data_IF_736913607347
#
_entry.id   IF_736913607347
#
_cell.length_a   1.000
_cell.length_b   1.000
_cell.length_c   1.000
_cell.angle_alpha   90.00
_cell.angle_beta   90.00
_cell.angle_gamma   90.00
#
_symmetry.space_group_name_H-M   'P 1'
#
loop_
_entity.id
_entity.type
_entity.pdbx_description
1 polymer ?
#
# COMPACT_ATOMS: atom_id res chain seq x y z
N UNK A 1 -6.88 -15.58 108.95
CA UNK A 1 -5.64 -15.43 108.32
C UNK A 1 -5.26 -16.32 106.98
N UNK A 2 -6.17 -18.06 107.16
CA UNK A 2 -5.32 -18.82 106.37
C UNK A 2 -6.38 -18.80 105.20
N UNK A 3 -7.84 -18.34 105.36
CA UNK A 3 -8.78 -17.92 104.11
C UNK A 3 -8.49 -17.07 103.24
N UNK A 4 -7.86 -15.73 103.50
CA UNK A 4 -7.09 -14.93 102.21
C UNK A 4 -5.98 -15.48 101.68
N UNK A 5 -5.15 -16.29 102.45
CA UNK A 5 -4.15 -17.01 101.72
C UNK A 5 -4.61 -18.15 100.81
N UNK A 6 -5.48 -18.50 101.23
CA UNK A 6 -6.29 -19.93 100.14
C UNK A 6 -6.68 -18.98 98.65
N UNK A 7 -7.42 -18.11 98.75
CA UNK A 7 -7.93 -17.13 97.49
C UNK A 7 -6.70 -16.79 96.88
N UNK A 8 -5.97 -16.00 97.36
CA UNK A 8 -4.65 -15.64 96.56
C UNK A 8 -3.76 -16.87 95.95
N UNK A 9 -3.54 -17.93 96.72
CA UNK A 9 -2.71 -18.62 95.92
C UNK A 9 -3.74 -19.60 94.90
N UNK A 10 -5.19 -19.45 94.56
CA UNK A 10 -5.97 -19.81 93.85
C UNK A 10 -5.85 -18.70 92.93
N UNK A 11 -6.16 -17.16 93.07
CA UNK A 11 -5.78 -16.30 92.21
C UNK A 11 -4.84 -16.52 91.37
N UNK A 12 -3.33 -16.65 91.96
CA UNK A 12 -2.24 -16.65 91.29
C UNK A 12 -1.84 -18.42 90.59
N UNK A 13 -2.38 -19.43 91.26
CA UNK A 13 -2.40 -20.53 89.62
C UNK A 13 -3.35 -20.19 88.45
N UNK A 14 -4.30 -19.36 88.87
CA UNK A 14 -5.59 -19.22 87.72
C UNK A 14 -4.98 -18.06 86.91
N UNK A 15 -3.92 -17.28 87.13
CA UNK A 15 -3.37 -15.93 86.37
C UNK A 15 -1.98 -17.16 86.12
N UNK A 16 -1.17 -18.22 86.76
CA UNK A 16 -0.44 -18.66 85.97
C UNK A 16 -1.09 -19.13 84.63
N UNK A 17 -1.61 -20.10 84.65
CA UNK A 17 -2.70 -21.29 83.93
C UNK A 17 -3.27 -20.12 82.63
N UNK A 18 -3.66 -19.00 83.03
CA UNK A 18 -3.82 -17.80 81.98
C UNK A 18 -2.81 -17.38 81.01
N UNK A 19 -1.06 -17.56 81.63
CA UNK A 19 -0.20 -17.10 81.29
C UNK A 19 0.27 -18.09 80.25
N UNK A 20 0.63 -19.37 80.83
CA UNK A 20 1.03 -20.13 80.27
C UNK A 20 0.15 -20.79 78.60
N UNK A 21 -1.36 -20.59 78.66
CA UNK A 21 -1.83 -20.08 77.62
C UNK A 21 -1.90 -18.98 76.90
N UNK A 22 -1.46 -17.94 76.92
CA UNK A 22 -1.39 -16.92 76.38
C UNK A 22 -0.04 -17.21 75.25
N UNK A 23 1.28 -17.59 75.95
CA UNK A 23 2.16 -18.28 75.69
C UNK A 23 2.59 -19.18 74.87
N UNK A 24 1.38 -20.19 74.37
CA UNK A 24 1.26 -20.87 73.72
C UNK A 24 0.31 -20.26 73.01
N UNK A 25 -0.37 -19.58 72.92
CA UNK A 25 -0.90 -18.63 71.27
C UNK A 25 -0.07 -18.33 71.06
N UNK A 26 1.43 -17.67 71.62
CA UNK A 26 2.02 -16.33 71.10
C UNK A 26 3.46 -17.49 70.26
N UNK A 27 3.39 -18.50 70.67
CA UNK A 27 4.27 -19.40 69.94
C UNK A 27 3.83 -19.73 69.27
N UNK A 28 2.60 -20.01 68.66
CA UNK A 28 1.63 -20.32 67.53
C UNK A 28 1.39 -19.26 66.79
N UNK A 29 1.38 -18.00 66.88
CA UNK A 29 1.60 -16.69 66.08
C UNK A 29 3.03 -16.90 65.58
N UNK A 30 3.73 -16.71 66.26
CA UNK A 30 5.15 -16.60 66.04
C UNK A 30 5.55 -17.79 64.80
N UNK A 31 5.14 -18.98 64.90
CA UNK A 31 5.43 -20.04 63.88
C UNK A 31 4.93 -19.83 62.95
N UNK A 32 3.50 -19.28 62.81
CA UNK A 32 2.81 -18.99 61.24
C UNK A 32 3.35 -17.65 60.86
N UNK A 33 3.92 -16.54 61.54
CA UNK A 33 4.79 -15.41 61.34
C UNK A 33 5.85 -16.20 60.38
N UNK A 34 6.65 -16.78 60.80
CA UNK A 34 7.79 -17.21 60.07
C UNK A 34 7.41 -18.15 58.78
N UNK A 35 6.19 -18.98 58.79
CA UNK A 35 6.26 -19.70 57.74
C UNK A 35 5.34 -18.56 57.00
N UNK A 36 4.97 -17.11 57.12
CA UNK A 36 4.52 -16.20 56.41
C UNK A 36 5.82 -15.32 55.67
N UNK A 37 6.68 -15.22 56.76
CA UNK A 37 7.89 -14.84 56.04
C UNK A 37 8.53 -15.62 55.08
N UNK A 38 8.75 -16.82 55.24
CA UNK A 38 8.84 -17.69 54.15
C UNK A 38 8.47 -18.36 52.95
N UNK A 39 7.32 -17.55 52.93
CA UNK A 39 5.99 -17.87 51.73
C UNK A 39 6.54 -16.58 51.30
N UNK A 40 6.49 -15.89 51.89
CA UNK A 40 6.96 -13.85 50.93
C UNK A 40 7.93 -13.78 50.33
N UNK A 41 8.89 -13.93 50.99
CA UNK A 41 10.52 -14.63 50.25
C UNK A 41 10.21 -15.44 48.71
N UNK A 42 9.92 -16.35 49.09
CA UNK A 42 9.73 -17.43 47.60
C UNK A 42 8.30 -16.84 46.90
N UNK A 43 7.48 -15.65 47.22
CA UNK A 43 6.92 -15.25 46.26
C UNK A 43 7.79 -14.12 45.83
N UNK A 44 8.26 -13.19 46.23
CA UNK A 44 9.32 -12.55 45.81
C UNK A 44 10.53 -12.68 44.81
N UNK A 45 11.05 -13.70 45.16
CA UNK A 45 12.17 -14.43 44.40
C UNK A 45 10.93 -14.77 42.90
N UNK A 46 10.22 -15.82 43.16
CA UNK A 46 9.30 -15.87 41.85
C UNK A 46 8.80 -14.94 40.86
N UNK A 47 8.63 -13.65 41.68
CA UNK A 47 8.00 -12.31 40.67
C UNK A 47 9.19 -12.03 40.12
N UNK A 48 10.23 -11.90 40.85
CA UNK A 48 11.25 -11.39 40.39
C UNK A 48 11.95 -12.07 38.94
N UNK A 49 11.86 -13.26 39.01
CA UNK A 49 12.22 -14.04 38.19
C UNK A 49 11.51 -13.75 36.97
N UNK A 50 10.36 -13.73 37.22
CA UNK A 50 9.18 -13.74 36.32
C UNK A 50 9.48 -12.16 35.90
N UNK A 51 9.37 -11.52 35.99
CA UNK A 51 10.26 -9.67 35.82
C UNK A 51 11.13 -9.57 34.58
N UNK A 52 12.27 -10.49 35.41
CA UNK A 52 13.67 -10.80 34.55
C UNK A 52 13.39 -11.53 32.94
N UNK A 53 12.44 -12.47 33.48
CA UNK A 53 12.27 -13.22 31.92
C UNK A 53 11.04 -12.59 31.30
N UNK A 54 10.75 -11.66 31.45
CA UNK A 54 9.68 -10.48 30.79
C UNK A 54 10.27 -9.54 29.73
N UNK A 55 11.42 -9.25 30.95
CA UNK A 55 12.36 -7.62 30.31
C UNK A 55 13.28 -8.60 29.01
N UNK A 56 13.93 -9.86 29.52
CA UNK A 56 14.50 -10.72 28.32
C UNK A 56 13.76 -10.66 27.20
N UNK A 57 12.56 -10.92 27.33
CA UNK A 57 11.63 -11.19 26.06
C UNK A 57 11.45 -10.07 25.21
N UNK A 58 11.10 -9.08 26.39
CA UNK A 58 10.92 -7.61 25.34
C UNK A 58 12.14 -6.67 24.80
N UNK A 59 13.59 -7.33 25.23
CA UNK A 59 14.50 -6.73 24.68
C UNK A 59 14.69 -7.64 23.27
N UNK A 60 14.80 -9.13 23.86
CA UNK A 60 14.45 -9.79 22.27
C UNK A 60 13.54 -9.14 21.07
N UNK A 61 12.50 -9.03 21.47
CA UNK A 61 11.33 -8.65 20.56
C UNK A 61 11.41 -7.33 20.24
N UNK A 62 12.70 -6.11 21.15
CA UNK A 62 12.44 -4.89 19.81
C UNK A 62 13.51 -4.91 18.99
N UNK A 63 14.47 -5.68 19.53
CA UNK A 63 15.67 -6.06 18.76
C UNK A 63 15.24 -6.92 17.43
N UNK A 64 14.57 -8.15 17.19
CA UNK A 64 13.42 -8.31 16.37
C UNK A 64 12.99 -7.15 15.67
N UNK A 65 11.75 -6.18 16.07
CA UNK A 65 11.32 -5.34 15.71
C UNK A 65 12.42 -4.13 14.65
N UNK A 66 13.28 -3.90 15.65
CA UNK A 66 14.15 -3.06 15.21
C UNK A 66 14.74 -3.65 13.60
N UNK A 67 15.18 -5.10 13.49
CA UNK A 67 15.98 -5.59 12.59
C UNK A 67 14.68 -5.51 11.00
N UNK A 68 13.47 -6.27 11.63
CA UNK A 68 12.21 -5.65 10.95
C UNK A 68 12.19 -4.72 10.23
N UNK A 69 12.37 -3.42 10.85
CA UNK A 69 11.62 -2.30 10.46
C UNK A 69 12.95 -1.63 9.59
N UNK A 70 14.49 -2.21 9.94
CA UNK A 70 15.99 -1.99 9.28
C UNK A 70 15.45 -2.27 7.50
N UNK A 71 14.77 -4.02 7.48
CA UNK A 71 14.53 -4.41 6.48
C UNK A 71 13.92 -4.34 5.68
N UNK A 72 12.43 -3.77 5.96
CA UNK A 72 11.44 -2.74 5.74
C UNK A 72 11.97 -1.53 4.59
N UNK A 73 12.41 -0.61 5.38
CA UNK A 73 13.39 0.12 4.72
C UNK A 73 14.20 0.12 3.99
N UNK A 74 15.08 -0.81 3.89
CA UNK A 74 15.89 -1.13 2.32
C UNK A 74 14.82 -2.10 1.40
N UNK A 75 13.65 -2.77 1.77
CA UNK A 75 12.89 -3.25 0.38
C UNK A 75 12.12 -2.05 -0.01
N UNK A 76 11.59 -0.64 0.74
CA UNK A 76 10.82 0.34 0.37
C UNK A 76 11.88 0.59 -0.40
N UNK A 77 13.35 1.03 -0.36
CA UNK A 77 14.39 2.22 -1.11
C UNK A 77 14.20 1.36 -2.25
N UNK A 78 14.09 0.07 -2.22
CA UNK A 78 15.03 -1.24 -3.27
C UNK A 78 13.40 -0.77 -4.49
N UNK A 79 12.36 -1.02 -3.82
CA UNK A 79 11.19 -0.98 -4.39
C UNK A 79 10.73 0.82 -5.60
N UNK A 80 11.09 1.44 -4.90
CA UNK A 80 11.59 2.81 -5.07
C UNK A 80 12.25 3.12 -6.54
N UNK A 81 13.77 2.68 -6.50
CA UNK A 81 14.75 2.15 -7.33
C UNK A 81 14.21 1.46 -8.74
N UNK A 82 13.02 0.24 -8.81
CA UNK A 82 12.71 -0.40 -9.55
C UNK A 82 11.52 0.26 -10.25
N UNK A 83 10.49 1.23 -9.08
CA UNK A 83 9.64 1.90 -9.76
C UNK A 83 9.92 2.75 -10.56
N UNK A 84 11.11 3.81 -10.38
CA UNK A 84 12.10 4.30 -11.63
C UNK A 84 12.91 4.06 -12.78
N UNK A 85 13.39 3.35 -12.42
CA UNK A 85 13.59 1.96 -13.57
C UNK A 85 12.49 1.65 -14.53
N UNK A 86 11.38 1.27 -14.10
CA UNK A 86 10.03 1.13 -14.76
C UNK A 86 9.63 2.16 -15.50
N UNK A 87 9.38 2.93 -14.48
CA UNK A 87 8.87 4.42 -15.53
C UNK A 87 9.79 5.06 -16.81
N UNK A 88 11.59 5.41 -16.32
CA UNK A 88 12.24 5.50 -17.32
C UNK A 88 12.63 4.56 -18.35
N UNK A 89 12.42 3.33 -18.22
CA UNK A 89 12.19 2.44 -19.29
C UNK A 89 11.01 2.26 -20.01
N UNK A 90 9.84 2.56 -19.84
CA UNK A 90 8.40 3.11 -20.11
C UNK A 90 8.63 4.36 -21.17
N UNK A 91 9.21 5.17 -20.60
CA UNK A 91 9.65 6.22 -21.57
C UNK A 91 10.22 6.13 -22.96
N UNK A 92 11.37 5.14 -22.55
CA UNK A 92 12.02 4.92 -23.44
C UNK A 92 11.33 4.07 -24.27
N UNK A 93 10.83 3.52 -24.52
CA UNK A 93 9.96 2.18 -25.36
C UNK A 93 9.21 3.12 -25.52
N UNK A 94 8.39 3.64 -25.17
CA UNK A 94 7.69 4.92 -26.01
C UNK A 94 8.42 5.93 -27.10
N UNK A 95 9.31 6.14 -26.81
CA UNK A 95 10.31 7.02 -27.83
C UNK A 95 10.95 5.82 -28.44
N UNK A 96 11.17 5.01 -28.69
CA UNK A 96 11.62 3.95 -29.34
C UNK A 96 10.82 3.16 -30.34
N UNK A 97 9.34 3.17 -29.92
CA UNK A 97 8.61 2.52 -30.65
C UNK A 97 7.91 3.66 -31.43
N UNK A 98 7.79 5.25 -31.09
CA UNK A 98 7.38 6.18 -32.30
C UNK A 98 8.10 6.25 -33.18
N UNK A 99 9.71 6.37 -32.75
CA UNK A 99 10.67 6.73 -33.74
C UNK A 99 11.29 5.61 -34.70
N UNK A 100 10.77 4.12 -34.21
CA UNK A 100 10.88 2.88 -35.03
C UNK A 100 9.43 2.97 -36.06
N UNK A 101 8.69 3.52 -35.62
CA UNK A 101 7.19 3.89 -36.48
C UNK A 101 7.43 5.06 -37.17
N UNK A 102 7.93 5.79 -37.47
CA UNK A 102 8.14 7.03 -37.99
C UNK A 102 9.51 6.55 -38.91
N UNK A 103 10.28 5.37 -38.99
CA UNK A 103 11.25 5.11 -39.84
C UNK A 103 10.53 3.69 -40.83
N UNK A 104 9.27 3.37 -40.59
CA UNK A 104 8.67 1.88 -40.96
C UNK A 104 8.09 2.50 -42.31
N UNK A 105 7.37 1.23 -43.15
CA UNK A 105 7.22 2.07 -44.20
C UNK A 105 5.41 2.24 -44.11
N UNK A 106 5.21 1.38 -43.29
CA UNK A 106 3.45 1.92 -42.83
C UNK A 106 3.14 3.32 -42.65
N UNK A 107 4.36 3.78 -41.48
CA UNK A 107 4.13 5.20 -41.86
C UNK A 107 4.06 6.05 -43.22
N UNK A 108 4.91 5.65 -43.69
CA UNK A 108 5.31 6.12 -45.28
C UNK A 108 4.02 6.08 -46.15
N UNK A 109 3.43 4.72 -45.73
CA UNK A 109 2.36 4.81 -47.12
C UNK A 109 1.19 5.18 -45.89
N UNK A 110 0.91 5.29 -44.93
CA UNK A 110 -0.44 6.46 -44.08
C UNK A 110 -0.21 7.92 -44.52
N UNK A 111 0.66 8.24 -44.73
CA UNK A 111 1.46 9.36 -44.85
C UNK A 111 1.43 10.07 -46.60
N UNK A 112 1.60 9.07 -46.98
CA UNK A 112 1.73 9.24 -48.99
C UNK A 112 -0.31 9.02 -49.08
N UNK A 113 -0.68 8.04 -48.75
CA UNK A 113 -2.21 8.02 -48.66
C UNK A 113 -2.85 9.44 -48.00
N UNK A 114 -2.63 9.99 -46.98
CA UNK A 114 -3.15 11.19 -46.41
C UNK A 114 -2.75 12.43 -47.36
N UNK A 115 -1.52 12.86 -47.71
CA UNK A 115 -0.95 14.04 -48.50
C UNK A 115 -1.58 13.80 -49.76
N UNK A 116 -2.17 12.67 -50.13
CA UNK A 116 -2.83 12.67 -51.65
C UNK A 116 -3.96 13.04 -51.43
N UNK A 117 -4.85 12.75 -50.58
CA UNK A 117 -5.59 13.20 -50.31
C UNK A 117 -6.25 14.78 -50.29
N UNK A 118 -5.31 15.41 -49.60
CA UNK A 118 -4.94 16.53 -49.23
C UNK A 118 -4.68 17.12 -50.82
N UNK A 119 -3.78 16.29 -51.64
CA UNK A 119 -3.23 17.15 -52.85
C UNK A 119 -5.13 16.62 -53.66
N UNK A 120 -5.32 16.06 -53.49
CA UNK A 120 -6.38 15.39 -54.70
C UNK A 120 -7.85 16.84 -54.74
N UNK A 121 -7.91 17.16 -53.25
CA UNK A 121 -9.12 17.79 -52.84
C UNK A 121 -9.18 19.26 -53.46
N UNK A 122 -7.20 19.71 -52.56
CA UNK A 122 -6.56 20.78 -53.31
C UNK A 122 -6.84 20.75 -54.85
N UNK A 123 -6.11 20.50 -55.61
CA UNK A 123 -6.28 20.35 -57.21
C UNK A 123 -7.60 20.47 -57.76
N UNK A 124 -8.73 19.68 -57.44
CA UNK A 124 -10.02 19.49 -57.66
C UNK A 124 -10.94 20.66 -57.68
N UNK A 125 -10.17 21.07 -56.30
CA UNK A 125 -10.89 22.38 -55.46
C UNK A 125 -10.34 23.59 -56.73
N UNK A 126 -9.24 23.92 -57.08
CA UNK A 126 -8.59 24.57 -57.91
C UNK A 126 -9.11 24.69 -59.49
N UNK A 127 -9.34 23.34 -59.75
CA UNK A 127 -9.90 23.27 -61.29
C UNK A 127 -11.43 23.32 -61.45
N UNK A 128 -12.27 23.46 -59.91
CA UNK A 128 -13.60 23.93 -59.85
C UNK A 128 -13.62 25.53 -60.32
N UNK A 129 -12.52 26.11 -59.54
CA UNK A 129 -12.35 27.71 -59.56
C UNK A 129 -12.40 27.98 -60.96
N UNK A 130 -11.55 27.32 -62.00
CA UNK A 130 -11.49 28.43 -62.66
C UNK A 130 -12.24 28.00 -63.85
N UNK A 131 -13.10 26.47 -63.45
CA UNK A 131 -14.16 26.44 -64.18
C UNK A 131 -15.49 27.46 -63.81
N UNK A 132 -15.38 28.29 -62.87
CA UNK A 132 -16.14 28.87 -62.71
C UNK A 132 -16.19 30.11 -63.11
N UNK A 133 -15.14 30.46 -63.58
CA UNK A 133 -14.74 31.85 -63.81
C UNK A 133 -14.62 31.59 -65.65
N UNK A 134 -15.18 30.70 -66.09
CA UNK A 134 -15.25 31.02 -67.57
C UNK A 134 -14.11 29.79 -68.41
N UNK A 135 -13.44 29.19 -67.50
CA UNK A 135 -12.77 28.10 -68.20
C UNK A 135 -13.31 26.94 -68.68
N UNK A 136 -12.81 26.48 -69.72
CA UNK A 136 -13.12 25.76 -70.53
C UNK A 136 -12.20 24.04 -70.85
N UNK A 137 -12.66 23.38 -70.68
CA UNK A 137 -11.49 22.05 -71.00
C UNK A 137 -11.21 21.48 -72.21
N UNK A 138 -12.04 21.99 -72.94
CA UNK A 138 -11.61 21.67 -74.38
C UNK A 138 -10.11 22.79 -74.94
N UNK A 139 -10.20 23.87 -74.22
CA UNK A 139 -8.68 24.40 -74.49
C UNK A 139 -7.40 23.42 -73.67
N UNK A 140 -7.59 22.57 -72.94
CA UNK A 140 -6.40 22.05 -72.99
C UNK A 140 -5.66 20.74 -73.67
N UNK A 141 -3.89 20.71 -73.86
CA UNK A 141 -3.77 19.80 -73.89
C UNK A 141 -3.58 18.58 -73.16
N UNK A 142 -4.08 17.20 -74.14
CA UNK A 142 -4.25 16.12 -73.48
C UNK A 142 -3.70 15.63 -72.10
N UNK A 143 -2.03 15.95 -71.69
CA UNK A 143 -1.54 15.96 -70.83
C UNK A 143 -2.03 16.49 -69.43
N UNK A 144 -3.06 17.16 -69.57
CA UNK A 144 -3.60 18.07 -68.63
C UNK A 144 -4.73 16.78 -68.03
N UNK A 145 -5.75 16.82 -68.95
CA UNK A 145 -6.72 15.61 -68.25
C UNK A 145 -6.15 14.70 -68.01
N UNK A 146 -5.06 14.07 -68.43
CA UNK A 146 -4.24 12.66 -68.20
C UNK A 146 -3.96 12.85 -66.51
N UNK A 147 -3.34 14.04 -66.34
CA UNK A 147 -3.42 14.36 -64.87
C UNK A 147 -4.00 14.59 -64.00
N UNK A 148 -5.15 15.24 -64.77
CA UNK A 148 -6.91 15.10 -63.77
C UNK A 148 -7.32 13.78 -63.47
N UNK A 149 -7.32 12.92 -64.40
CA UNK A 149 -7.69 11.77 -63.89
C UNK A 149 -6.62 10.99 -62.94
N UNK A 150 -5.62 10.89 -63.41
CA UNK A 150 -4.45 10.11 -62.21
C UNK A 150 -5.08 10.97 -61.09
N UNK A 151 -4.82 12.32 -60.97
CA UNK A 151 -5.46 12.72 -59.74
C UNK A 151 -6.25 12.10 -58.65
N UNK A 152 -7.52 11.89 -59.76
CA UNK A 152 -8.94 11.63 -59.43
C UNK A 152 -8.85 10.19 -58.56
N UNK A 153 -8.18 9.20 -59.42
CA UNK A 153 -7.97 7.51 -59.09
C UNK A 153 -7.39 7.71 -57.80
N UNK A 154 -6.61 8.87 -56.95
CA UNK A 154 -5.78 8.87 -56.02
C UNK A 154 -6.50 8.43 -54.86
N UNK A 155 -6.17 7.73 -53.78
CA UNK A 155 -7.47 7.43 -52.23
C UNK A 155 -7.88 8.78 -51.59
N UNK A 156 -8.80 8.98 -51.67
CA UNK A 156 -10.01 9.88 -50.38
C UNK A 156 -8.51 10.09 -49.06
N UNK A 157 -9.10 10.96 -48.22
CA UNK A 157 -9.12 11.18 -46.84
C UNK A 157 -9.49 10.54 -46.26
N UNK A 158 -10.26 10.69 -45.72
CA UNK A 158 -11.47 9.73 -45.20
C UNK A 158 -11.49 8.05 -45.20
N UNK A 159 -10.45 7.70 -45.88
CA UNK A 159 -9.91 6.09 -45.92
C UNK A 159 -8.76 5.73 -44.99
N UNK A 160 -8.43 6.77 -44.65
CA UNK A 160 -7.01 6.77 -43.26
C UNK A 160 -7.64 7.42 -42.02
N UNK A 161 -8.92 7.03 -41.65
CA UNK A 161 -9.32 7.96 -40.27
C UNK A 161 -9.92 6.60 -39.21
N UNK A 162 -10.20 5.53 -39.54
CA UNK A 162 -10.05 4.14 -38.79
C UNK A 162 -8.85 3.51 -38.34
N UNK A 163 -8.57 3.60 -36.85
CA UNK A 163 -7.14 2.09 -36.55
C UNK A 163 -6.69 3.06 -35.60
N UNK A 164 -6.76 4.14 -34.88
CA UNK A 164 -6.18 4.65 -33.76
C UNK A 164 -6.62 5.17 -32.68
N UNK A 165 -8.19 5.10 -31.93
CA UNK A 165 -8.62 5.20 -31.34
C UNK A 165 -8.73 4.22 -29.96
N UNK A 166 -7.91 3.95 -29.55
CA UNK A 166 -8.43 3.01 -28.76
C UNK A 166 -7.06 4.08 -27.12
N UNK A 167 -7.35 4.84 -26.92
CA UNK A 167 -7.02 5.35 -25.44
C UNK A 167 -7.65 4.88 -24.10
N UNK A 168 -6.25 4.35 -23.91
CA UNK A 168 -6.00 3.65 -22.16
C UNK A 168 -7.75 3.96 -21.24
N UNK A 169 -8.08 3.42 -20.71
CA UNK A 169 -9.03 2.73 -19.79
C UNK A 169 -8.00 3.05 -18.72
N UNK A 170 -7.37 4.02 -18.13
CA UNK A 170 -6.99 4.42 -16.82
C UNK A 170 -8.52 4.93 -15.56
N UNK A 171 -8.73 3.85 -15.14
CA UNK A 171 -9.73 4.57 -13.94
C UNK A 171 -9.99 3.62 -13.24
N UNK A 172 -8.74 3.19 -12.08
CA UNK A 172 -9.34 2.27 -10.96
C UNK A 172 -8.62 2.57 -9.32
N UNK A 173 -9.55 3.74 -9.33
CA UNK A 173 -9.24 4.81 -7.90
C UNK A 173 -9.60 3.83 -7.30
N UNK A 174 -8.45 3.40 -6.40
CA UNK A 174 -8.11 2.84 -4.54
C UNK A 174 -8.81 4.23 -3.82
N UNK A 175 -10.30 4.48 -3.94
CA UNK A 175 -10.72 5.12 -2.44
C UNK A 175 -11.23 3.73 -1.93
N UNK A 176 -10.52 3.80 -0.09
CA UNK A 176 -10.72 3.52 0.56
C UNK A 176 -11.74 4.57 1.55
N UNK A 177 -13.27 4.36 1.60
CA UNK A 177 -13.48 4.65 2.85
C UNK A 177 -14.57 3.36 3.28
N UNK A 178 -14.28 3.82 4.74
CA UNK A 178 -14.10 2.86 5.91
C UNK A 178 -15.51 3.61 6.39
N UNK A 179 -16.64 2.58 6.69
CA UNK A 179 -17.86 2.64 7.44
C UNK A 179 -18.16 0.82 8.16
N UNK A 180 -18.04 0.96 9.37
CA UNK A 180 -18.38 -0.33 10.48
C UNK A 180 -19.55 0.20 11.27
N UNK A 181 -20.35 -0.79 11.47
CA UNK A 181 -21.58 -1.45 11.24
C UNK A 181 -22.77 -1.00 11.53
N UNK A 182 -23.94 -1.68 11.14
CA UNK A 182 -25.07 -1.83 11.55
C UNK A 182 -25.55 -3.22 11.55
N UNK A 183 -25.77 -3.77 12.21
CA UNK A 183 -26.61 -5.13 12.54
C UNK A 183 -27.94 -5.29 12.23
N UNK A 184 -28.67 -6.15 11.50
CA UNK A 184 -29.99 -6.29 12.55
C UNK A 184 -29.86 -7.87 12.69
N UNK A 185 -30.65 -8.01 14.09
CA UNK A 185 -31.38 -9.37 14.54
C UNK A 185 -32.20 -10.04 13.46
N UNK A 186 -31.87 -11.94 13.47
CA UNK A 186 -33.02 -12.67 13.84
C UNK A 186 -32.22 -13.77 13.56
#
# INVERSE_FOLDING_TARGET
>A
MVKRLTKAHQKMNASRDQFDKAMGQHAEVLARLEELETLRSREQEAAAAQREALEAKLVTEREAHEAEKAAREMLEAELEDVKSRAARDAERLKLEGREEFLKSSEFDTLLGKKAGGFFKTGFLGCVAQWRANGYSEDEHPAPFLDVQQAIAEMPDEEDAQEEGEDEEEEEGAIGSEATPPSSPLS
#
